data_IF_659960633388
#
_entry.id   IF_659960633388
#
_cell.length_a   1.000
_cell.length_b   1.000
_cell.length_c   1.000
_cell.angle_alpha   90.00
_cell.angle_beta   90.00
_cell.angle_gamma   90.00
#
_symmetry.space_group_name_H-M   'P 1'
#
loop_
_entity.id
_entity.type
_entity.pdbx_description
1 polymer ?
#
# COMPACT_ATOMS: atom_id res chain seq x y z
N UNK A 1 9.87 6.35 26.81
CA UNK A 1 8.95 4.82 25.49
C UNK A 1 10.18 4.82 24.66
N UNK A 2 9.99 3.55 24.55
CA UNK A 2 10.79 3.25 22.88
C UNK A 2 9.62 3.15 21.62
N UNK A 3 9.90 3.90 20.66
CA UNK A 3 9.18 4.07 19.34
C UNK A 3 9.22 2.64 19.26
N UNK A 4 7.59 2.71 19.03
CA UNK A 4 7.53 1.10 17.92
C UNK A 4 8.10 1.41 16.84
N UNK A 5 8.15 0.01 16.22
CA UNK A 5 8.84 -0.22 14.28
C UNK A 5 7.87 0.79 13.75
N UNK A 6 6.72 0.53 13.98
CA UNK A 6 5.41 1.48 13.31
C UNK A 6 5.33 2.60 13.20
N UNK A 7 5.85 3.47 14.57
CA UNK A 7 6.45 4.62 14.59
C UNK A 7 7.51 5.47 13.74
N UNK A 8 8.40 4.85 14.15
CA UNK A 8 10.18 4.70 13.36
C UNK A 8 9.81 4.57 11.69
N UNK A 9 8.75 3.87 11.02
CA UNK A 9 8.56 3.63 9.99
C UNK A 9 7.48 5.05 9.77
N UNK A 10 6.47 5.59 10.74
CA UNK A 10 5.73 6.51 10.10
C UNK A 10 6.47 7.70 10.17
N UNK A 11 7.52 7.95 10.69
CA UNK A 11 8.51 9.08 11.20
C UNK A 11 9.01 9.24 9.69
N UNK A 12 9.55 8.56 9.24
CA UNK A 12 10.68 8.18 8.22
C UNK A 12 9.61 8.22 6.92
N UNK A 13 8.56 8.00 6.92
CA UNK A 13 7.55 8.33 5.94
C UNK A 13 7.30 9.50 5.42
N UNK A 14 6.73 10.19 6.99
CA UNK A 14 6.84 11.57 6.91
C UNK A 14 7.77 12.39 6.63
N UNK A 15 9.21 11.88 7.09
CA UNK A 15 10.25 13.09 6.60
C UNK A 15 10.52 13.32 5.22
N UNK A 16 10.50 11.50 4.37
CA UNK A 16 10.51 11.47 2.93
C UNK A 16 9.10 12.44 2.32
N UNK A 17 8.43 12.00 3.06
CA UNK A 17 7.31 13.25 1.95
C UNK A 17 7.27 14.69 2.31
N UNK A 18 7.87 15.44 3.25
CA UNK A 18 8.19 16.24 3.00
C UNK A 18 9.06 17.10 2.42
N UNK A 19 10.23 16.25 1.77
CA UNK A 19 10.98 16.51 0.82
C UNK A 19 10.96 16.13 -0.84
N UNK A 20 9.26 15.19 -0.81
CA UNK A 20 8.85 15.12 -2.22
C UNK A 20 7.94 16.10 -2.78
N UNK A 21 8.16 16.71 -4.21
CA UNK A 21 6.92 17.83 -4.07
C UNK A 21 5.71 16.64 -4.69
N UNK A 22 5.09 17.87 -4.37
CA UNK A 22 3.26 17.22 -4.14
C UNK A 22 2.97 17.22 -5.23
N UNK A 23 3.25 17.78 -6.80
CA UNK A 23 2.40 16.84 -7.95
C UNK A 23 3.10 15.43 -8.15
N UNK A 24 4.06 14.85 -7.07
CA UNK A 24 4.37 13.30 -7.43
C UNK A 24 3.34 12.38 -7.65
N UNK A 25 3.17 11.55 -8.74
CA UNK A 25 2.26 10.52 -9.30
C UNK A 25 2.47 9.66 -7.59
N UNK A 26 1.02 8.74 -7.75
CA UNK A 26 1.21 7.64 -6.30
C UNK A 26 2.08 6.75 -6.89
N UNK A 27 2.80 5.83 -8.30
CA UNK A 27 3.02 5.28 -8.39
C UNK A 27 5.01 5.60 -8.06
N UNK A 28 5.09 7.04 -8.59
CA UNK A 28 6.58 7.32 -7.94
C UNK A 28 6.63 7.55 -6.44
N UNK A 29 5.32 8.37 -5.66
CA UNK A 29 5.39 7.88 -4.18
C UNK A 29 5.42 6.27 -3.24
N UNK A 30 4.87 5.87 -3.94
CA UNK A 30 5.11 3.91 -3.99
C UNK A 30 6.37 4.13 -4.30
N UNK A 31 7.35 4.04 -5.24
CA UNK A 31 8.47 3.96 -5.42
C UNK A 31 9.77 4.50 -4.47
N UNK A 32 9.15 5.88 -3.81
CA UNK A 32 10.45 6.69 -3.12
C UNK A 32 10.21 5.71 -1.65
N UNK A 33 8.99 5.44 -1.81
CA UNK A 33 8.73 4.66 -0.05
C UNK A 33 9.10 3.36 -0.34
N UNK A 34 9.43 2.61 -0.86
CA UNK A 34 10.34 1.55 -1.19
C UNK A 34 11.38 1.49 -0.93
N UNK A 35 11.83 2.77 -1.66
CA UNK A 35 13.35 2.75 -1.81
C UNK A 35 14.03 3.31 -0.29
N UNK A 36 13.15 3.95 0.52
CA UNK A 36 13.44 4.42 2.11
C UNK A 36 13.15 3.86 3.10
N UNK A 37 13.21 2.08 2.60
CA UNK A 37 13.26 1.26 3.66
C UNK A 37 14.38 1.10 4.58
N UNK A 38 15.07 1.49 5.81
CA UNK A 38 15.68 1.50 6.59
C UNK A 38 16.37 0.24 7.05
N UNK A 39 15.61 -1.04 7.50
CA UNK A 39 15.82 -2.10 8.22
C UNK A 39 17.08 -3.24 7.43
N UNK A 40 17.25 -2.75 6.37
CA UNK A 40 17.99 -3.90 5.43
C UNK A 40 16.93 -5.30 4.83
N UNK A 41 17.11 -5.95 5.55
CA UNK A 41 16.32 -7.62 4.71
C UNK A 41 15.29 -6.95 5.15
N UNK A 42 14.12 -7.41 3.79
CA UNK A 42 12.56 -6.96 4.28
C UNK A 42 11.83 -8.31 4.59
N UNK A 43 12.30 -8.66 5.84
CA UNK A 43 11.87 -9.68 6.55
C UNK A 43 11.46 -9.27 7.83
N UNK A 44 10.64 -9.86 8.70
CA UNK A 44 9.80 -10.44 10.14
C UNK A 44 9.41 -9.24 10.19
N UNK A 45 9.30 -8.84 11.88
CA UNK A 45 8.04 -7.44 12.49
C UNK A 45 8.22 -6.18 11.39
N UNK A 46 9.42 -5.35 11.19
CA UNK A 46 10.00 -4.65 11.05
C UNK A 46 9.79 -4.25 8.79
N UNK A 47 9.62 -5.51 8.83
CA UNK A 47 8.88 -5.21 7.43
C UNK A 47 7.97 -5.27 7.49
N UNK A 48 6.88 -5.73 8.47
CA UNK A 48 5.24 -5.74 8.23
C UNK A 48 4.86 -4.38 8.85
N UNK A 49 5.78 -4.00 9.40
CA UNK A 49 5.27 -2.26 10.39
C UNK A 49 5.75 -1.48 9.50
N UNK A 50 6.35 -1.44 8.45
CA UNK A 50 7.07 -0.97 7.55
C UNK A 50 5.39 -0.75 6.18
N UNK A 51 5.30 -1.83 5.54
CA UNK A 51 4.45 -2.28 5.23
C UNK A 51 3.05 -1.58 5.16
N UNK A 52 3.00 -1.57 6.38
CA UNK A 52 1.35 -0.93 7.49
C UNK A 52 1.59 0.31 7.20
N UNK A 53 2.59 1.19 7.66
CA UNK A 53 3.24 2.75 7.59
C UNK A 53 2.70 3.04 6.09
N UNK A 54 3.28 2.41 4.85
CA UNK A 54 3.34 2.59 3.67
C UNK A 54 2.01 2.79 3.31
N UNK A 55 1.14 1.21 3.62
CA UNK A 55 -0.57 1.59 3.24
C UNK A 55 -1.16 2.61 3.57
N UNK A 56 -1.07 3.45 5.16
CA UNK A 56 -1.68 4.18 5.45
C UNK A 56 -1.05 5.61 4.92
N UNK A 57 0.14 5.50 4.50
CA UNK A 57 0.65 7.13 4.20
C UNK A 57 -0.26 6.98 2.38
N UNK A 58 -0.13 5.88 1.74
CA UNK A 58 -0.36 5.83 0.28
C UNK A 58 -1.75 6.09 0.06
N UNK A 59 -2.70 5.67 0.92
CA UNK A 59 -3.92 5.75 0.86
C UNK A 59 -4.44 7.04 0.97
N UNK A 60 -3.99 8.46 1.13
CA UNK A 60 -4.25 9.34 0.97
C UNK A 60 -4.18 10.03 -0.15
N UNK A 61 -3.30 9.45 -0.93
CA UNK A 61 -3.28 9.26 -2.61
C UNK A 61 -4.02 8.87 -3.60
N UNK A 62 -4.53 7.53 -2.97
CA UNK A 62 -5.27 6.70 -4.04
C UNK A 62 -6.60 7.37 -4.31
N UNK A 63 -7.07 7.29 -5.35
CA UNK A 63 -8.59 7.73 -5.92
C UNK A 63 -9.38 6.91 -5.45
N UNK A 64 -10.62 7.26 -5.39
CA UNK A 64 -11.86 6.53 -4.79
C UNK A 64 -11.96 5.47 -5.88
N UNK A 65 -11.53 5.78 -6.97
CA UNK A 65 -11.77 4.72 -8.23
C UNK A 65 -10.41 3.72 -8.28
N UNK A 66 -9.28 3.99 -7.96
CA UNK A 66 -8.30 2.84 -7.95
C UNK A 66 -8.26 2.13 -6.66
N UNK A 67 -9.37 2.86 -5.56
CA UNK A 67 -9.86 1.81 -4.12
C UNK A 67 -10.69 0.95 -4.96
N UNK A 68 -11.62 1.36 -6.03
CA UNK A 68 -12.59 0.84 -6.35
C UNK A 68 -12.35 -0.86 -7.29
N UNK A 69 -11.00 -0.02 -7.97
CA UNK A 69 -10.62 -1.48 -8.79
C UNK A 69 -9.71 -2.30 -8.39
N UNK A 70 -9.60 -2.34 -6.79
CA UNK A 70 -8.47 -2.68 -5.79
C UNK A 70 -9.27 -3.94 -5.40
N UNK A 71 -10.86 -3.30 -4.86
CA UNK A 71 -11.75 -4.09 -4.17
C UNK A 71 -12.05 -5.63 -4.41
N UNK A 72 -11.35 -6.64 -3.64
CA UNK A 72 -12.03 -7.95 -3.94
C UNK A 72 -13.13 -8.42 -4.49
N UNK A 73 -13.44 -9.00 -5.47
CA UNK A 73 -14.68 -9.05 -5.76
C UNK A 73 -15.69 -9.70 -4.74
N UNK A 74 -17.05 -8.81 -4.94
CA UNK A 74 -17.99 -9.26 -4.02
C UNK A 74 -18.30 -10.92 -4.52
N UNK A 75 -18.82 -11.38 -3.27
CA UNK A 75 -19.12 -12.36 -3.28
C UNK A 75 -20.21 -13.76 -4.82
N UNK A 76 -21.34 -12.22 -4.91
CA UNK A 76 -22.10 -11.98 -6.02
C UNK A 76 -21.24 -11.88 -7.35
N UNK A 77 -19.63 -11.36 -7.67
CA UNK A 77 -19.45 -11.36 -8.23
C UNK A 77 -18.41 -12.42 -8.50
N UNK A 78 -18.34 -13.23 -7.76
CA UNK A 78 -17.20 -14.45 -8.05
C UNK A 78 -18.30 -15.51 -8.36
N UNK A 79 -18.93 -15.84 -7.71
CA UNK A 79 -20.60 -16.56 -8.50
C UNK A 79 -20.84 -15.99 -9.83
N UNK A 80 -20.71 -15.09 -10.78
CA UNK A 80 -21.13 -14.38 -11.75
C UNK A 80 -19.98 -14.63 -12.18
N UNK A 81 -18.79 -14.85 -11.99
CA UNK A 81 -17.81 -15.19 -12.67
C UNK A 81 -16.94 -16.87 -12.70
N UNK A 82 -18.04 -17.79 -11.79
CA UNK A 82 -17.74 -18.89 -11.98
C UNK A 82 -18.84 -19.28 -12.75
N UNK A 83 -20.12 -18.82 -13.02
CA UNK A 83 -20.94 -18.97 -13.98
C UNK A 83 -20.68 -18.99 -15.19
N UNK A 84 -20.07 -17.71 -15.50
CA UNK A 84 -19.62 -17.97 -16.79
C UNK A 84 -18.29 -18.65 -17.26
N UNK A 85 -17.31 -19.44 -16.74
CA UNK A 85 -16.87 -20.41 -16.75
C UNK A 85 -17.72 -21.80 -17.21
N UNK A 86 -18.78 -21.94 -16.51
CA UNK A 86 -19.70 -23.38 -17.05
C UNK A 86 -20.23 -23.22 -18.64
N UNK A 87 -20.56 -22.04 -19.00
CA UNK A 87 -20.99 -22.38 -20.18
C UNK A 87 -20.04 -22.74 -21.36
N UNK A 88 -18.94 -22.87 -21.68
CA UNK A 88 -18.17 -23.25 -22.46
C UNK A 88 -17.62 -24.46 -22.50
N UNK A 89 -18.45 -25.33 -22.66
CA UNK A 89 -18.18 -27.01 -22.65
C UNK A 89 -19.57 -27.63 -23.26
#
# INVERSE_FOLDING_TARGET
MSASWLETARNIIAELDRSLPADLSLKERRKAVREAYPWGERSMWPYKAWCKAQREYLSRFVTPEERLRNLPLTPLERLVAKSKRGDQS
#
